data_IF_943093839054
#
_entry.id   IF_943093839054
#
_cell.length_a   1.000
_cell.length_b   1.000
_cell.length_c   1.000
_cell.angle_alpha   90.00
_cell.angle_beta   90.00
_cell.angle_gamma   90.00
#
_symmetry.space_group_name_H-M   'P 1'
#
loop_
_entity.id
_entity.type
_entity.pdbx_description
1 polymer ?
#
# COMPACT_ATOMS: atom_id res chain seq x y z
N UNK A 1 10.29 -46.78 -8.38
CA UNK A 1 8.91 -46.53 -8.53
C UNK A 1 8.52 -46.55 -7.24
N UNK A 2 8.38 -47.62 -5.85
CA UNK A 2 7.51 -47.05 -4.52
C UNK A 2 8.41 -46.24 -3.43
N UNK A 3 9.52 -46.42 -3.14
CA UNK A 3 10.41 -44.82 -3.24
C UNK A 3 10.12 -43.42 -3.52
N UNK A 4 10.02 -43.41 -4.93
CA UNK A 4 10.01 -42.30 -5.02
C UNK A 4 8.40 -41.69 -5.36
N UNK A 5 7.54 -42.69 -5.40
CA UNK A 5 6.30 -42.50 -5.72
C UNK A 5 6.02 -41.98 -3.72
N UNK A 6 6.59 -42.41 -2.69
CA UNK A 6 6.68 -42.14 -1.51
C UNK A 6 6.75 -40.58 -1.10
N UNK A 7 8.23 -40.56 -1.88
CA UNK A 7 8.72 -39.13 -1.73
C UNK A 7 7.98 -37.96 -2.69
N UNK A 8 7.22 -38.31 -4.04
CA UNK A 8 6.34 -37.64 -4.82
C UNK A 8 5.00 -37.16 -3.43
N UNK A 9 4.69 -38.50 -2.78
CA UNK A 9 3.21 -38.00 -2.25
C UNK A 9 3.74 -37.39 -0.80
N UNK A 10 4.69 -37.31 -0.06
CA UNK A 10 5.20 -36.40 0.95
C UNK A 10 5.35 -34.78 0.50
N UNK A 11 5.64 -34.82 -0.54
CA UNK A 11 5.89 -33.44 -1.21
C UNK A 11 4.59 -32.84 -1.16
N UNK A 12 3.47 -33.35 -2.41
CA UNK A 12 2.48 -33.27 -2.33
C UNK A 12 1.75 -33.03 -0.98
N UNK A 13 1.34 -33.47 -0.10
CA UNK A 13 0.61 -33.33 1.54
C UNK A 13 1.17 -32.28 2.12
N UNK A 14 2.71 -31.98 2.22
CA UNK A 14 3.64 -30.87 2.61
C UNK A 14 2.80 -29.63 2.00
N UNK A 15 2.67 -29.33 0.78
CA UNK A 15 2.24 -28.30 -0.36
C UNK A 15 0.49 -28.35 0.49
N UNK A 16 -0.26 -29.41 0.57
CA UNK A 16 -1.41 -28.90 0.96
C UNK A 16 -1.54 -28.49 2.28
N UNK A 17 -0.63 -29.08 3.11
CA UNK A 17 -0.67 -28.72 4.82
C UNK A 17 -0.27 -26.97 4.65
N UNK A 18 0.95 -26.83 3.66
CA UNK A 18 1.60 -25.31 3.97
C UNK A 18 -0.20 -24.54 3.73
N UNK A 19 -0.67 -24.94 2.15
CA UNK A 19 -1.85 -24.29 1.66
C UNK A 19 -2.86 -23.81 2.80
N UNK A 20 -2.72 -25.45 3.39
CA UNK A 20 -4.48 -25.58 3.96
C UNK A 20 -3.92 -23.97 5.83
N UNK A 21 -2.56 -24.42 6.08
CA UNK A 21 -1.80 -23.69 7.31
C UNK A 21 -2.03 -21.81 6.82
N UNK A 22 -1.90 -21.89 5.44
CA UNK A 22 -1.59 -20.32 4.94
C UNK A 22 -2.91 -19.77 4.48
N UNK A 23 -3.83 -20.28 4.56
CA UNK A 23 -5.13 -20.33 4.22
C UNK A 23 -5.86 -19.87 5.50
N UNK A 24 -5.91 -20.95 6.20
CA UNK A 24 -6.55 -20.31 7.52
C UNK A 24 -5.89 -19.57 8.36
N UNK A 25 -4.43 -18.78 8.76
CA UNK A 25 -4.05 -17.83 9.53
C UNK A 25 -3.61 -16.93 8.30
N UNK A 26 -4.43 -16.98 7.26
CA UNK A 26 -4.49 -15.75 6.03
C UNK A 26 -5.75 -14.95 7.04
N UNK A 27 -5.89 -13.58 7.53
CA UNK A 27 -6.36 -12.74 8.22
C UNK A 27 -7.76 -12.80 7.58
N UNK A 28 -9.17 -12.96 7.85
CA UNK A 28 -10.15 -12.62 7.38
C UNK A 28 -10.47 -11.57 7.31
N UNK A 29 -10.07 -10.84 6.38
CA UNK A 29 -9.77 -8.92 6.66
C UNK A 29 -11.44 -9.16 5.50
N UNK A 30 -12.02 -8.75 6.75
CA UNK A 30 -13.13 -8.51 6.39
C UNK A 30 -13.43 -7.16 7.25
N UNK A 31 -12.13 -5.69 7.28
CA UNK A 31 -12.97 -4.44 7.60
C UNK A 31 -12.62 -3.77 6.85
N UNK A 32 -13.27 -3.49 5.81
CA UNK A 32 -13.47 -2.12 5.78
C UNK A 32 -12.35 -0.93 6.32
N UNK A 33 -11.41 0.01 5.67
CA UNK A 33 -10.39 0.86 5.75
C UNK A 33 -8.86 0.25 5.75
N UNK A 34 -8.71 -0.77 5.84
CA UNK A 34 -7.18 -0.85 5.14
C UNK A 34 -6.82 -1.03 3.36
N UNK A 35 -6.23 0.37 3.12
CA UNK A 35 -5.86 0.27 1.54
C UNK A 35 -5.26 -0.69 1.11
N UNK A 36 -5.87 -1.60 0.64
CA UNK A 36 -5.93 -2.17 -0.37
C UNK A 36 -4.63 -1.55 -1.44
N UNK A 37 -3.41 -1.88 -1.70
CA UNK A 37 -2.59 -1.63 -2.63
C UNK A 37 -3.26 -2.81 -3.23
N UNK A 38 -4.03 -2.37 -4.70
CA UNK A 38 -4.73 -2.86 -5.36
C UNK A 38 -3.63 -3.87 -6.13
N UNK A 39 -3.68 -4.83 -5.74
CA UNK A 39 -2.63 -6.21 -6.65
C UNK A 39 -3.79 -6.06 -8.18
N UNK A 40 -5.13 -5.96 -7.99
CA UNK A 40 -5.67 -6.31 -9.04
C UNK A 40 -5.46 -4.41 -10.09
N UNK A 41 -4.74 -3.65 -9.39
CA UNK A 41 -4.82 -2.68 -11.02
C UNK A 41 -3.53 -3.10 -11.28
N UNK A 42 -2.53 -3.60 -10.68
CA UNK A 42 -1.57 -3.69 -11.45
C UNK A 42 -1.82 -4.88 -12.22
N UNK A 43 -2.47 -6.07 -12.03
CA UNK A 43 -2.88 -7.05 -12.74
C UNK A 43 -3.91 -6.51 -13.92
N UNK A 44 -4.63 -5.47 -13.76
CA UNK A 44 -5.49 -5.01 -14.61
C UNK A 44 -4.73 -4.18 -16.20
N UNK A 45 -4.09 -3.25 -15.57
CA UNK A 45 -3.13 -2.60 -16.24
C UNK A 45 -1.81 -3.83 -17.27
N UNK A 46 -1.51 -4.48 -16.83
CA UNK A 46 -0.95 -5.95 -17.46
C UNK A 46 -2.05 -6.60 -18.40
N UNK A 47 -3.61 -6.61 -17.97
CA UNK A 47 -4.42 -7.30 -18.67
C UNK A 47 -4.13 -6.37 -20.16
N UNK A 48 -4.55 -5.22 -19.70
CA UNK A 48 -4.54 -4.17 -20.94
C UNK A 48 -3.76 -4.54 -21.32
N UNK A 49 -2.12 -4.62 -21.55
CA UNK A 49 -1.10 -4.56 -22.40
C UNK A 49 -1.24 -6.06 -22.84
N UNK A 50 -1.66 -7.41 -22.58
CA UNK A 50 -2.03 -8.19 -23.18
C UNK A 50 -2.89 -8.22 -23.96
N UNK A 51 -4.01 -7.44 -24.02
CA UNK A 51 -5.22 -7.47 -25.21
C UNK A 51 -4.67 -6.52 -25.99
N UNK A 52 -3.40 -6.01 -26.46
CA UNK A 52 -2.97 -4.92 -27.65
C UNK A 52 -3.24 -3.62 -27.52
N UNK A 53 -4.32 -3.18 -26.21
CA UNK A 53 -4.63 -2.03 -25.63
C UNK A 53 -3.71 -0.98 -25.04
N UNK A 54 -2.65 -1.22 -24.89
CA UNK A 54 -1.98 -0.54 -24.42
C UNK A 54 -0.74 -0.79 -25.02
N UNK A 55 0.25 -0.07 -25.70
CA UNK A 55 1.61 -0.65 -25.84
C UNK A 55 2.66 -0.28 -24.53
N UNK A 56 3.95 -1.22 -24.70
CA UNK A 56 4.76 -0.83 -23.94
C UNK A 56 4.91 0.79 -22.80
N UNK A 57 5.34 1.67 -24.12
CA UNK A 57 5.96 2.76 -23.54
C UNK A 57 4.45 3.64 -22.99
N UNK A 58 2.79 3.21 -23.14
CA UNK A 58 2.41 3.77 -23.18
C UNK A 58 1.64 3.36 -21.54
N UNK A 59 1.92 1.76 -21.54
CA UNK A 59 1.71 1.41 -20.22
C UNK A 59 2.68 1.99 -18.97
N UNK A 60 3.72 2.49 -19.44
CA UNK A 60 4.57 2.78 -18.47
C UNK A 60 4.53 3.98 -18.18
N UNK A 61 3.91 5.11 -18.86
CA UNK A 61 3.28 6.13 -18.75
C UNK A 61 2.04 6.13 -17.68
N UNK A 62 0.87 5.44 -18.16
CA UNK A 62 0.06 5.20 -17.41
C UNK A 62 0.25 4.91 -15.79
N UNK A 63 1.24 3.54 -15.70
CA UNK A 63 1.86 3.81 -14.14
C UNK A 63 2.26 4.83 -14.07
N UNK A 64 3.27 5.19 -14.36
CA UNK A 64 3.58 6.73 -13.44
C UNK A 64 2.71 7.53 -13.22
N UNK A 65 1.84 8.04 -14.30
CA UNK A 65 0.50 8.59 -13.98
C UNK A 65 -0.51 8.63 -12.51
N UNK A 66 -0.47 7.32 -12.51
CA UNK A 66 -1.40 6.28 -11.42
C UNK A 66 -0.29 6.46 -9.92
N UNK A 67 0.96 6.12 -10.11
CA UNK A 67 1.77 6.30 -9.34
C UNK A 67 1.88 7.76 -9.13
N UNK A 68 1.98 8.59 -9.33
CA UNK A 68 2.45 10.15 -9.08
C UNK A 68 0.91 10.75 -8.59
N UNK A 69 0.04 10.06 -9.19
CA UNK A 69 -1.32 11.01 -8.69
C UNK A 69 -1.70 9.86 -7.23
N UNK A 70 -1.29 8.45 -6.73
CA UNK A 70 -1.48 7.55 -5.37
C UNK A 70 -0.82 8.17 -4.62
N UNK A 71 0.73 8.54 -4.93
CA UNK A 71 1.96 9.50 -4.07
C UNK A 71 1.51 10.97 -3.67
N UNK A 72 1.01 11.48 -4.68
CA UNK A 72 0.17 13.00 -4.14
C UNK A 72 -1.23 12.25 -2.83
N UNK A 73 -2.00 11.64 -3.29
CA UNK A 73 -3.34 11.29 -2.74
C UNK A 73 -3.00 10.65 -1.24
N UNK A 74 -1.89 9.96 -0.97
CA UNK A 74 -1.18 8.97 -0.13
C UNK A 74 -1.00 10.06 1.10
N UNK A 75 -0.07 11.09 0.72
CA UNK A 75 0.87 11.72 1.27
C UNK A 75 -0.03 12.94 1.87
N UNK A 76 -1.01 13.40 1.13
CA UNK A 76 -2.25 14.04 1.51
C UNK A 76 -3.10 13.88 2.67
N UNK A 77 -3.94 12.48 2.70
CA UNK A 77 -4.10 11.92 3.61
C UNK A 77 -3.80 11.50 4.76
N UNK A 78 -1.91 11.36 5.12
CA UNK A 78 -1.33 11.24 6.08
C UNK A 78 -0.98 12.58 6.91
N UNK A 79 -0.72 13.83 5.68
CA UNK A 79 -0.91 14.94 6.24
C UNK A 79 -1.87 15.45 6.91
N UNK A 80 -3.57 15.13 6.43
CA UNK A 80 -4.58 15.84 6.83
C UNK A 80 -5.21 14.54 8.48
N UNK A 81 -4.20 13.58 8.45
CA UNK A 81 -4.81 12.48 9.63
C UNK A 81 -3.67 13.19 10.84
N UNK A 82 -2.33 13.66 10.47
CA UNK A 82 -1.21 14.21 11.47
C UNK A 82 -1.20 15.82 11.89
N UNK A 83 -2.39 16.80 10.98
CA UNK A 83 -3.20 17.60 11.36
C UNK A 83 -4.04 17.46 12.66
N UNK A 84 -4.91 16.30 12.26
CA UNK A 84 -5.97 15.98 13.36
C UNK A 84 -5.81 15.94 14.54
N UNK A 85 -4.63 15.09 14.30
CA UNK A 85 -3.76 14.53 15.93
C UNK A 85 -2.94 15.86 16.53
N UNK A 86 -2.33 16.58 16.32
CA UNK A 86 -1.85 17.94 16.31
C UNK A 86 -3.17 18.71 16.86
N UNK A 87 -3.85 19.12 16.13
CA UNK A 87 -5.35 19.90 17.20
C UNK A 87 -5.80 19.42 17.95
N UNK A 88 -6.08 17.60 18.03
CA UNK A 88 -6.47 16.83 19.31
C UNK A 88 -5.86 17.58 20.55
N UNK A 89 -4.45 17.31 20.45
CA UNK A 89 -3.01 17.41 21.66
C UNK A 89 -3.54 18.83 22.09
N UNK A 90 -3.61 19.72 20.93
CA UNK A 90 -3.67 21.27 21.60
C UNK A 90 -4.95 21.18 22.09
N UNK A 91 -5.76 20.92 22.06
CA UNK A 91 -7.59 20.77 22.75
C UNK A 91 -7.44 20.12 24.15
N UNK A 92 -6.49 19.47 24.61
CA UNK A 92 -6.42 18.54 25.19
C UNK A 92 -5.47 19.05 26.25
N UNK A 93 -4.51 20.14 25.98
CA UNK A 93 -3.84 21.36 26.59
C UNK A 93 -2.21 20.65 26.95
N UNK A 94 -2.21 19.54 25.74
CA UNK A 94 -1.27 18.87 25.83
C UNK A 94 0.16 19.61 24.93
N UNK A 95 -0.36 20.08 24.05
CA UNK A 95 0.92 21.33 23.61
C UNK A 95 0.19 22.66 23.23
N UNK A 96 1.06 23.43 23.78
CA UNK A 96 0.94 25.29 23.80
C UNK A 96 0.39 24.98 22.28
N UNK A 97 0.08 26.74 21.88
CA UNK A 97 -0.08 26.73 20.26
C UNK A 97 1.23 27.07 19.62
N UNK A 98 2.36 27.67 20.24
CA UNK A 98 3.45 27.76 19.56
C UNK A 98 4.09 26.25 19.50
N UNK A 99 4.25 25.06 19.95
CA UNK A 99 4.60 24.31 19.94
C UNK A 99 3.90 23.49 18.57
N UNK A 100 2.52 23.47 18.09
CA UNK A 100 1.63 23.32 17.65
C UNK A 100 1.87 23.71 16.52
N UNK A 101 2.51 25.35 16.32
CA UNK A 101 2.30 26.32 15.04
C UNK A 101 4.40 25.32 14.36
N UNK A 102 5.26 25.00 15.47
CA UNK A 102 6.50 24.27 15.33
C UNK A 102 6.43 23.47 14.74
N UNK A 103 5.48 22.21 15.29
CA UNK A 103 5.79 20.92 14.96
C UNK A 103 4.55 20.55 13.25
N UNK A 104 3.86 21.78 13.38
CA UNK A 104 2.65 21.90 12.04
C UNK A 104 3.91 21.96 10.93
N UNK A 105 4.95 23.06 10.91
CA UNK A 105 6.04 23.39 10.25
C UNK A 105 6.55 22.35 9.96
N UNK A 106 7.28 21.82 10.49
CA UNK A 106 8.06 20.67 10.66
C UNK A 106 7.09 19.15 9.20
N UNK A 107 5.94 19.32 9.98
CA UNK A 107 5.02 18.17 9.08
C UNK A 107 4.76 18.69 7.84
N UNK A 108 4.86 20.10 7.58
CA UNK A 108 4.45 20.66 6.33
C UNK A 108 5.53 20.62 5.37
N UNK A 109 7.08 20.83 6.02
CA UNK A 109 8.19 20.57 5.30
C UNK A 109 8.53 19.15 5.08
N UNK A 110 8.00 18.45 5.80
CA UNK A 110 8.44 16.67 5.32
C UNK A 110 7.57 16.16 4.47
N UNK A 111 6.28 17.21 4.17
CA UNK A 111 5.45 15.95 3.20
C UNK A 111 5.29 17.24 1.73
N UNK A 112 5.90 18.64 1.68
CA UNK A 112 5.96 19.42 0.95
C UNK A 112 7.96 19.79 0.29
N UNK A 113 8.57 19.25 1.48
CA UNK A 113 10.14 20.02 0.32
C UNK A 113 10.62 19.06 -0.44
N UNK A 114 9.57 17.83 -0.57
CA UNK A 114 10.19 17.11 -1.69
C UNK A 114 9.45 17.32 -2.85
N UNK A 115 8.77 18.36 -2.90
CA UNK A 115 8.09 18.41 -4.31
C UNK A 115 8.66 19.11 -4.93
N UNK A 116 9.43 19.80 -4.39
CA UNK A 116 10.67 21.55 -5.05
C UNK A 116 11.73 20.54 -5.61
N UNK A 117 11.81 19.12 -5.94
CA UNK A 117 13.16 18.84 -6.45
C UNK A 117 12.69 17.64 -7.73
N UNK A 118 11.48 17.66 -8.20
CA UNK A 118 10.81 17.15 -9.48
C UNK A 118 10.85 17.87 -10.38
#
# INVERSE_FOLDING_TARGET
MMMEAILFYSIALFIIIFLAVRLAIQPLIKSTNAVAVNEESELSLVKLQAIGVLDNDELEEVIQFYNQKKVSSKNMKELERYTKVLSELVRQGILTQEEYSQKMEKLRNYYFSDSSKA
#
